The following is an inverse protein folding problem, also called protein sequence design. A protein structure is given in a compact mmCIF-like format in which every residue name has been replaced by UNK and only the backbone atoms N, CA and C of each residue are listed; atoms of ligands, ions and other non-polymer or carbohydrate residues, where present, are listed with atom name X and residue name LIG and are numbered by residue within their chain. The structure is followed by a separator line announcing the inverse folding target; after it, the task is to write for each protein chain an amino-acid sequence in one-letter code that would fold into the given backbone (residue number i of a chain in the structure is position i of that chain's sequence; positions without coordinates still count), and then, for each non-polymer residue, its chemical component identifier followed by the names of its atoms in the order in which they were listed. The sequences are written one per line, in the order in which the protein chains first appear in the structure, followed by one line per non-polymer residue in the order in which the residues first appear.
data_IF_518461112573
#
_entry.id   IF_518461112573
#
_cell.length_a   1.000
_cell.length_b   1.000
_cell.length_c   1.000
_cell.angle_alpha   90.00
_cell.angle_beta   90.00
_cell.angle_gamma   90.00
#
_symmetry.space_group_name_H-M   'P 1'
#
loop_
_entity.id
_entity.type
_entity.pdbx_description
1 polymer ?
#
# COMPACT_ATOMS: atom_id res chain seq x y z
N UNK A 1 -19.52 -5.49 -16.92
CA UNK A 1 -18.99 -4.67 -15.43
C UNK A 1 -18.43 -3.54 -16.00
N UNK A 2 -19.79 -2.58 -15.11
CA UNK A 2 -19.28 -0.94 -15.99
C UNK A 2 -17.79 -0.66 -15.38
N UNK A 3 -17.44 0.19 -16.50
CA UNK A 3 -16.20 0.67 -16.00
C UNK A 3 -16.11 1.44 -15.73
N UNK A 4 -14.83 1.77 -14.56
CA UNK A 4 -14.46 2.56 -13.08
C UNK A 4 -15.01 4.07 -14.23
N UNK A 5 -14.72 4.92 -15.16
CA UNK A 5 -14.79 5.69 -15.82
C UNK A 5 -16.53 6.15 -15.87
N UNK A 6 -17.57 4.99 -15.43
CA UNK A 6 -18.83 5.14 -16.17
C UNK A 6 -19.40 4.98 -14.40
N UNK A 7 -18.53 5.06 -13.49
CA UNK A 7 -19.05 4.69 -12.02
C UNK A 7 -19.60 6.02 -11.32
N UNK A 8 -20.31 6.27 -10.82
CA UNK A 8 -20.83 7.27 -10.07
C UNK A 8 -19.88 7.99 -8.80
N UNK A 9 -19.56 9.33 -9.16
CA UNK A 9 -18.89 10.43 -7.83
C UNK A 9 -19.65 10.68 -6.84
N UNK A 10 -19.12 9.91 -5.92
CA UNK A 10 -19.58 10.10 -4.28
C UNK A 10 -19.20 11.84 -3.84
N UNK A 11 -20.49 12.00 -2.88
CA UNK A 11 -19.76 13.79 -2.46
C UNK A 11 -18.46 13.69 -1.82
N UNK A 12 -18.30 12.58 -1.29
CA UNK A 12 -17.16 12.17 -0.40
C UNK A 12 -15.96 12.27 -0.92
N UNK A 13 -15.85 11.70 -2.32
CA UNK A 13 -14.80 11.18 -3.20
C UNK A 13 -14.81 13.08 -3.85
N UNK A 14 -15.99 13.75 -4.39
CA UNK A 14 -15.45 14.82 -4.33
C UNK A 14 -15.32 16.25 -3.56
N UNK A 15 -15.50 15.94 -2.69
CA UNK A 15 -14.34 16.90 -1.31
C UNK A 15 -12.78 16.32 -1.55
N UNK A 16 -12.96 14.90 -1.55
CA UNK A 16 -11.13 14.43 -1.59
C UNK A 16 -10.80 15.36 -2.85
N UNK A 17 -11.20 15.20 -4.05
CA UNK A 17 -10.60 15.79 -5.15
C UNK A 17 -10.55 17.61 -4.97
N UNK A 18 -11.26 18.06 -3.96
CA UNK A 18 -11.27 19.42 -3.90
C UNK A 18 -9.83 19.38 -3.12
N UNK A 19 -9.74 18.95 -1.99
CA UNK A 19 -8.62 18.84 -1.29
C UNK A 19 -7.05 18.37 -2.30
N UNK A 20 -7.17 17.62 -2.94
CA UNK A 20 -5.93 17.88 -3.90
C UNK A 20 -5.93 19.25 -4.60
N UNK A 21 -6.89 19.38 -4.91
CA UNK A 21 -6.61 21.16 -5.89
C UNK A 21 -6.22 22.04 -5.28
N UNK A 22 -6.43 21.94 -3.57
CA UNK A 22 -5.68 22.84 -2.64
C UNK A 22 -5.08 22.26 -2.56
N UNK A 23 -4.03 21.44 -2.25
CA UNK A 23 -2.90 20.70 -1.93
C UNK A 23 -1.91 21.52 -3.30
N UNK A 24 -2.66 20.93 -4.58
CA UNK A 24 -1.73 21.61 -5.73
C UNK A 24 -1.91 23.31 -5.92
N UNK A 25 -2.21 23.77 -5.50
CA UNK A 25 -2.38 25.50 -5.24
C UNK A 25 -1.40 25.80 -4.48
N UNK A 26 -1.49 25.41 -2.86
CA UNK A 26 -0.76 25.69 -1.99
C UNK A 26 0.88 25.52 -2.80
N UNK A 27 1.10 24.64 -3.31
CA UNK A 27 2.21 23.78 -3.73
C UNK A 27 2.65 24.71 -4.96
N UNK A 28 2.05 25.83 -5.44
CA UNK A 28 2.41 26.51 -7.14
C UNK A 28 2.47 26.13 -7.84
N UNK A 29 1.64 24.78 -8.27
CA UNK A 29 1.31 23.83 -9.50
C UNK A 29 -0.13 24.50 -9.87
N UNK A 30 -1.10 24.91 -9.38
CA UNK A 30 -2.16 25.51 -10.26
C UNK A 30 -2.04 26.98 -9.90
N UNK A 31 -2.04 28.06 -10.38
CA UNK A 31 -2.94 28.93 -10.44
C UNK A 31 -4.83 29.30 -9.27
N UNK A 32 -4.50 30.23 -9.10
CA UNK A 32 -5.87 30.40 -8.14
C UNK A 32 -7.03 30.09 -9.37
N UNK A 33 -6.92 30.70 -10.15
CA UNK A 33 -8.01 31.18 -11.43
C UNK A 33 -8.13 29.51 -11.78
N UNK A 34 -6.98 28.51 -12.26
CA UNK A 34 -7.16 27.36 -12.80
C UNK A 34 -8.27 26.60 -11.29
N UNK A 35 -7.20 26.62 -10.04
CA UNK A 35 -7.87 25.87 -9.01
C UNK A 35 -9.29 26.40 -8.63
N UNK A 36 -10.03 27.57 -8.91
CA UNK A 36 -11.63 28.05 -9.13
C UNK A 36 -12.54 27.15 -10.26
N UNK A 37 -12.02 27.41 -11.59
CA UNK A 37 -12.43 26.69 -12.56
C UNK A 37 -12.36 24.92 -12.60
N UNK A 38 -11.34 24.31 -11.93
CA UNK A 38 -11.31 22.80 -11.54
C UNK A 38 -12.20 22.43 -10.54
N UNK A 39 -12.31 23.25 -9.30
CA UNK A 39 -13.14 22.50 -8.15
C UNK A 39 -14.62 23.25 -8.79
N UNK A 40 -15.14 23.96 -9.26
CA UNK A 40 -16.52 24.21 -9.91
C UNK A 40 -16.89 22.74 -11.31
N UNK A 41 -15.70 22.53 -11.89
CA UNK A 41 -15.82 21.51 -12.70
C UNK A 41 -16.13 20.07 -11.59
N UNK A 42 -15.30 20.26 -11.04
CA UNK A 42 -15.46 18.69 -10.20
C UNK A 42 -17.08 18.85 -9.46
N UNK A 43 -17.19 20.32 -9.19
CA UNK A 43 -18.50 20.37 -8.21
C UNK A 43 -19.56 19.80 -9.25
N UNK A 44 -19.37 19.37 -10.08
CA UNK A 44 -20.57 19.21 -10.95
C UNK A 44 -21.06 17.95 -11.75
N UNK A 45 -19.43 17.10 -11.56
CA UNK A 45 -19.24 15.84 -11.97
C UNK A 45 -19.87 14.95 -11.67
N UNK A 46 -20.94 14.07 -12.70
CA UNK A 46 -21.35 12.65 -12.05
C UNK A 46 -21.19 11.71 -11.66
N UNK A 47 -19.69 11.74 -12.52
CA UNK A 47 -18.89 9.98 -12.70
C UNK A 47 -17.58 10.54 -12.49
N UNK A 48 -16.74 9.58 -12.51
CA UNK A 48 -15.14 9.63 -12.01
C UNK A 48 -14.74 9.80 -13.29
N UNK A 49 -15.31 9.53 -14.70
CA UNK A 49 -14.79 9.86 -16.22
C UNK A 49 -14.77 11.44 -16.26
N UNK A 50 -15.32 11.78 -15.79
CA UNK A 50 -15.64 13.70 -15.66
C UNK A 50 -15.03 14.67 -15.09
N UNK A 51 -13.96 13.58 -14.04
CA UNK A 51 -12.91 14.43 -13.00
C UNK A 51 -11.49 14.20 -13.14
N UNK A 52 -11.63 12.79 -14.11
CA UNK A 52 -9.89 12.59 -14.59
C UNK A 52 -9.29 13.39 -15.64
N UNK A 53 -9.95 14.22 -16.35
CA UNK A 53 -9.28 15.10 -17.02
C UNK A 53 -8.72 16.57 -16.34
N UNK A 54 -9.83 17.27 -14.83
CA UNK A 54 -9.24 18.10 -14.40
C UNK A 54 -7.87 18.05 -13.23
N UNK A 55 -7.43 16.84 -13.45
CA UNK A 55 -6.47 16.08 -12.97
C UNK A 55 -5.28 15.65 -13.47
N UNK A 56 -5.46 14.89 -14.52
CA UNK A 56 -3.86 14.36 -15.21
C UNK A 56 -3.00 15.00 -15.40
N UNK A 57 -2.24 16.33 -14.88
CA UNK A 57 -1.63 17.04 -15.64
C UNK A 57 -1.06 17.16 -13.53
N UNK A 58 -1.74 16.67 -12.71
CA UNK A 58 -1.27 17.15 -11.10
C UNK A 58 -0.60 15.60 -10.71
N UNK A 59 0.09 15.74 -9.54
CA UNK A 59 0.53 14.37 -9.06
C UNK A 59 -0.58 13.76 -8.19
N UNK A 60 -1.83 13.33 -8.93
CA UNK A 60 -2.83 12.78 -8.05
C UNK A 60 -3.60 11.92 -8.44
N UNK A 61 -3.46 10.83 -7.44
CA UNK A 61 -3.72 9.67 -7.50
C UNK A 61 -5.28 9.24 -7.60
N UNK A 62 -5.52 9.65 -9.17
CA UNK A 62 -6.79 9.46 -9.44
C UNK A 62 -6.63 7.89 -10.36
N UNK A 63 -5.84 7.48 -10.83
CA UNK A 63 -5.52 6.18 -11.62
C UNK A 63 -6.84 5.01 -11.23
N UNK A 64 -8.02 4.95 -11.78
CA UNK A 64 -8.88 4.04 -12.28
C UNK A 64 -9.15 2.71 -10.87
N UNK A 65 -10.36 3.04 -10.24
CA UNK A 65 -11.23 2.01 -9.77
C UNK A 65 -10.80 1.12 -8.63
N UNK A 66 -9.87 1.09 -7.65
CA UNK A 66 -9.84 0.29 -6.82
C UNK A 66 -10.39 1.24 -5.72
N UNK A 67 -10.91 0.90 -4.90
CA UNK A 67 -11.42 1.42 -3.32
C UNK A 67 -9.97 2.13 -3.03
N UNK A 68 -9.99 3.66 -2.45
CA UNK A 68 -9.20 4.80 -2.23
C UNK A 68 -7.96 3.30 -1.63
N UNK A 69 -6.89 3.51 -2.65
CA UNK A 69 -5.58 2.52 -2.25
C UNK A 69 -5.47 3.83 -0.87
N UNK A 70 -5.44 3.32 -0.10
CA UNK A 70 -5.01 4.16 1.64
C UNK A 70 -3.91 4.49 1.64
N UNK A 71 -3.04 5.20 1.36
CA UNK A 71 -1.59 5.37 0.77
C UNK A 71 -1.17 5.23 1.95
N UNK A 72 -1.59 5.08 3.23
CA UNK A 72 -1.10 4.58 4.23
C UNK A 72 -2.57 3.67 5.31
N UNK A 73 -1.98 2.74 5.76
CA UNK A 73 -3.00 1.54 6.70
C UNK A 73 -1.88 1.57 7.93
N UNK A 74 -2.37 1.52 9.14
CA UNK A 74 -1.96 1.21 10.23
C UNK A 74 -2.59 -0.33 10.61
N UNK A 75 -1.77 -1.24 11.61
CA UNK A 75 -2.42 -2.10 11.82
C UNK A 75 -1.86 -2.07 13.26
N UNK A 76 -2.76 -2.33 14.49
CA UNK A 76 -2.17 -1.99 16.40
C UNK A 76 -2.93 -3.36 16.61
N UNK A 77 -2.14 -3.89 17.46
CA UNK A 77 -2.40 -4.89 18.45
C UNK A 77 -1.53 -5.18 19.42
N UNK A 78 -1.68 -5.39 20.52
CA UNK A 78 -1.51 -5.43 21.97
C UNK A 78 -0.69 -6.80 22.76
N UNK A 79 -1.97 -7.71 22.53
CA UNK A 79 -2.15 -9.27 22.89
C UNK A 79 -2.53 -10.24 21.72
N UNK A 80 -2.87 -9.78 20.68
CA UNK A 80 -3.58 -10.48 20.20
C UNK A 80 -2.49 -10.63 18.09
N UNK A 81 -2.78 -11.78 17.85
CA UNK A 81 -2.24 -11.92 16.43
C UNK A 81 -2.86 -11.21 15.44
N UNK A 82 -2.05 -10.44 14.49
CA UNK A 82 -2.38 -10.04 13.64
C UNK A 82 -2.48 -11.05 12.21
N UNK A 83 -3.42 -11.17 11.06
CA UNK A 83 -3.53 -12.02 9.89
C UNK A 83 -4.25 -10.95 9.35
N UNK A 84 -3.43 -11.06 7.97
CA UNK A 84 -3.77 -10.44 6.24
C UNK A 84 -3.65 -11.47 5.54
N UNK A 85 -4.50 -11.57 4.50
CA UNK A 85 -4.34 -13.06 3.80
C UNK A 85 -5.69 -12.53 2.72
N UNK A 86 -5.45 -12.96 1.46
CA UNK A 86 -6.63 -13.28 0.24
C UNK A 86 -6.13 -11.87 -0.81
N UNK A 87 -7.30 -11.87 -1.56
CA UNK A 87 -7.55 -10.40 -1.98
C UNK A 87 -7.79 -9.31 -1.09
N UNK A 88 -6.53 -8.31 -0.99
CA UNK A 88 -7.02 -6.96 -0.04
C UNK A 88 -6.21 -6.15 -0.82
N UNK A 89 -6.60 -4.67 -0.90
CA UNK A 89 -5.55 -3.77 -1.13
C UNK A 89 -4.46 -3.70 -0.63
N UNK A 90 -3.45 -3.67 -1.00
CA UNK A 90 -2.12 -3.32 -0.09
C UNK A 90 -1.89 -1.64 -0.40
N UNK A 91 -1.72 -1.19 1.02
CA UNK A 91 -1.34 0.48 0.55
C UNK A 91 -0.11 0.46 0.07
N UNK A 92 0.24 1.82 -0.09
CA UNK A 92 1.82 2.17 -0.76
C UNK A 92 2.84 2.46 0.96
N UNK A 93 1.95 2.56 2.00
CA UNK A 93 3.16 2.55 3.19
C UNK A 93 1.94 1.54 4.02
N UNK A 94 2.60 0.81 4.57
CA UNK A 94 1.75 -0.06 6.25
C UNK A 94 2.90 0.28 7.31
N UNK A 95 2.18 0.58 8.12
CA UNK A 95 2.71 0.66 9.61
C UNK A 95 1.82 -0.13 10.78
N UNK A 96 3.12 -1.23 11.49
CA UNK A 96 2.79 -2.38 11.92
C UNK A 96 3.14 -2.05 13.21
N UNK A 97 2.03 -1.89 14.16
CA UNK A 97 2.53 -1.85 15.87
C UNK A 97 1.86 -3.07 16.26
N UNK A 98 2.72 -3.68 16.49
CA UNK A 98 2.69 -5.05 17.85
C UNK A 98 3.54 -4.77 19.02
N UNK A 99 2.23 -4.96 20.41
CA UNK A 99 3.18 -5.15 21.87
C UNK A 99 3.65 -6.53 21.88
N UNK A 100 2.73 -7.58 21.28
CA UNK A 100 2.55 -8.82 21.59
C UNK A 100 2.06 -10.17 20.89
N UNK A 101 2.44 -10.82 20.53
CA UNK A 101 1.48 -11.92 19.45
C UNK A 101 2.38 -11.72 17.87
N UNK A 102 1.77 -12.62 16.97
CA UNK A 102 2.25 -12.87 16.00
C UNK A 102 1.59 -11.87 14.80
N UNK A 103 2.41 -11.40 13.38
CA UNK A 103 2.47 -10.80 12.83
C UNK A 103 2.48 -11.39 11.60
N UNK A 104 1.54 -12.14 11.00
CA UNK A 104 1.18 -12.53 9.79
C UNK A 104 0.81 -11.97 8.29
N UNK A 105 1.59 -11.74 7.42
CA UNK A 105 0.68 -10.87 6.69
C UNK A 105 1.30 -11.53 5.08
N UNK A 106 0.40 -12.31 4.39
CA UNK A 106 0.36 -12.83 3.45
C UNK A 106 -0.14 -11.95 1.91
N UNK A 107 0.87 -11.28 1.27
CA UNK A 107 0.90 -10.63 -0.29
C UNK A 107 0.56 -11.84 -1.26
N UNK A 108 0.90 -12.86 -0.93
CA UNK A 108 0.57 -13.93 -2.13
C UNK A 108 -0.27 -13.87 -3.29
N UNK A 109 -2.06 -13.15 -2.51
CA UNK A 109 -3.25 -13.17 -3.23
C UNK A 109 -3.63 -11.13 -3.27
N UNK A 110 -2.65 -10.97 -2.77
CA UNK A 110 -2.99 -9.40 -2.59
C UNK A 110 -3.38 -8.40 -4.13
N UNK A 111 -4.04 -7.19 -3.65
CA UNK A 111 -3.88 -6.52 -4.80
C UNK A 111 -3.06 -5.07 -4.56
N UNK A 112 -1.69 -5.23 -5.86
CA UNK A 112 -0.89 -4.25 -5.18
C UNK A 112 -0.59 -3.53 -6.71
N UNK A 113 -1.06 -2.30 -6.71
CA UNK A 113 -1.10 -1.29 -7.35
C UNK A 113 0.10 -0.17 -7.42
N UNK A 114 1.09 -0.46 -6.80
CA UNK A 114 2.69 0.37 -6.29
C UNK A 114 3.35 -0.41 -6.72
N UNK A 115 4.59 0.23 -7.57
CA UNK A 115 6.08 -0.67 -7.63
C UNK A 115 6.38 -1.05 -6.62
N UNK A 116 6.94 -0.28 -5.57
CA UNK A 116 7.00 -0.16 -4.23
C UNK A 116 6.04 -0.06 -2.79
N UNK A 117 5.98 -0.75 -1.66
CA UNK A 117 5.25 -1.24 -1.06
C UNK A 117 6.73 -1.02 0.53
N UNK A 118 5.82 0.21 1.13
CA UNK A 118 7.03 0.34 2.60
C UNK A 118 6.14 0.10 4.15
N UNK A 119 7.06 -0.79 4.74
CA UNK A 119 6.07 -1.40 5.59
C UNK A 119 7.33 -0.95 6.76
N UNK A 120 6.66 -0.63 8.11
CA UNK A 120 7.26 0.24 9.30
C UNK A 120 6.98 -0.92 10.12
N UNK A 121 7.66 -1.84 10.72
CA UNK A 121 7.40 -2.42 11.72
C UNK A 121 7.55 -1.96 12.59
N UNK A 122 6.70 -2.48 14.32
CA UNK A 122 7.50 -2.03 15.08
C UNK A 122 6.52 -3.27 16.50
N UNK A 123 7.37 -3.70 16.67
CA UNK A 123 7.09 -5.14 16.96
C UNK A 123 7.59 -5.13 18.63
N UNK A 124 7.45 -5.61 19.83
CA UNK A 124 7.91 -4.97 20.57
C UNK A 124 8.40 -7.06 21.01
N UNK A 125 7.38 -7.68 21.16
CA UNK A 125 7.78 -9.00 21.29
C UNK A 125 6.58 -10.08 20.37
N UNK A 126 7.06 -11.16 19.63
CA UNK A 126 6.46 -11.87 18.95
C UNK A 126 7.43 -12.09 17.17
N UNK A 127 6.69 -13.13 17.00
CA UNK A 127 7.17 -12.99 15.42
C UNK A 127 6.21 -12.61 14.26
N UNK A 128 7.71 -11.81 13.47
CA UNK A 128 6.41 -11.41 12.16
C UNK A 128 7.02 -12.31 11.02
N UNK A 129 5.67 -12.45 10.02
CA UNK A 129 5.99 -12.98 8.97
C UNK A 129 5.78 -12.20 7.55
N UNK A 130 6.14 -12.08 6.75
CA UNK A 130 5.80 -11.51 5.17
C UNK A 130 5.84 -12.61 4.53
N UNK A 131 5.03 -12.84 3.75
CA UNK A 131 4.81 -13.69 2.45
C UNK A 131 4.64 -12.85 1.58
N UNK A 132 5.71 -12.97 0.65
CA UNK A 132 5.53 -12.15 -0.70
C UNK A 132 5.03 -12.89 -2.28
N UNK A 133 4.36 -11.88 -2.76
CA UNK A 133 3.85 -12.52 -4.49
C UNK A 133 5.57 -13.05 -4.78
N UNK A 134 4.93 -14.21 -5.65
CA UNK A 134 6.17 -14.69 -6.58
C UNK A 134 7.14 -13.67 -7.51
N UNK A 135 8.64 -13.48 -7.77
CA UNK A 135 9.23 -12.68 -8.15
C UNK A 135 9.07 -11.28 -7.35
N UNK A 136 8.79 -10.92 -6.45
CA UNK A 136 8.70 -9.58 -5.64
C UNK A 136 9.83 -9.80 -5.16
N UNK A 137 10.43 -8.33 -4.74
CA UNK A 137 11.72 -8.44 -4.24
C UNK A 137 11.64 -7.70 -2.56
N UNK A 138 12.40 -7.92 -1.70
CA UNK A 138 12.84 -7.21 -0.16
C UNK A 138 13.90 -7.11 0.50
N UNK A 139 13.98 -5.48 0.19
CA UNK A 139 14.91 -4.46 1.68
C UNK A 139 14.45 -4.51 2.58
N UNK A 140 15.15 -5.32 3.90
CA UNK A 140 14.93 -5.37 5.13
C UNK A 140 16.27 -4.91 5.83
N UNK A 141 17.29 -4.05 5.39
CA UNK A 141 18.56 -4.00 5.70
C UNK A 141 18.41 -2.28 6.87
N UNK A 142 17.33 -1.63 6.90
CA UNK A 142 16.72 -0.75 7.64
C UNK A 142 15.70 -1.15 9.04
N UNK A 143 15.96 -2.86 9.14
CA UNK A 143 15.14 -3.34 10.22
C UNK A 143 15.69 -3.11 11.64
N UNK A 144 15.78 -2.55 12.84
CA UNK A 144 16.50 -2.98 13.69
C UNK A 144 16.04 -4.28 14.84
N UNK A 145 17.06 -5.44 15.00
CA UNK A 145 16.60 -6.50 15.64
C UNK A 145 17.18 -5.91 16.90
N UNK A 146 16.48 -6.52 18.16
CA UNK A 146 17.19 -6.24 19.44
C UNK A 146 17.83 -7.82 19.96
N UNK A 147 16.56 -8.55 19.86
CA UNK A 147 16.89 -10.26 20.54
C UNK A 147 16.03 -10.54 19.31
N UNK A 148 16.81 -11.84 18.86
CA UNK A 148 16.42 -12.57 17.58
C UNK A 148 16.90 -12.58 16.15
N UNK A 149 16.17 -13.01 15.53
CA UNK A 149 17.22 -12.42 13.67
C UNK A 149 16.08 -12.29 12.57
N UNK A 150 16.29 -11.30 11.92
CA UNK A 150 15.99 -10.90 10.51
C UNK A 150 16.27 -12.17 9.43
N UNK A 151 15.54 -12.75 8.78
CA UNK A 151 15.75 -13.78 7.59
C UNK A 151 15.25 -13.49 6.55
N UNK A 152 15.59 -13.07 5.07
CA UNK A 152 15.06 -12.81 3.91
C UNK A 152 15.21 -13.65 3.33
N UNK A 153 14.35 -14.86 2.62
CA UNK A 153 14.74 -15.71 1.42
C UNK A 153 14.15 -15.53 -0.16
N UNK A 154 13.71 -13.88 -0.14
CA UNK A 154 13.33 -13.26 -1.32
C UNK A 154 15.01 -12.77 -1.59
N UNK A 155 14.85 -12.21 -2.99
CA UNK A 155 16.11 -11.08 -3.29
C UNK A 155 16.17 -9.71 -3.09
N UNK A 156 16.87 -9.24 -2.63
CA UNK A 156 17.14 -7.72 -2.34
C UNK A 156 17.36 -6.65 -3.51
N UNK A 157 17.17 -6.78 -4.72
CA UNK A 157 17.19 -6.19 -5.97
C UNK A 157 16.45 -4.90 -5.59
N UNK A 158 17.64 -3.87 -6.16
CA UNK A 158 16.74 -2.88 -6.85
C UNK A 158 16.23 -2.61 -8.10
N UNK A 159 16.81 -3.53 -8.81
CA UNK A 159 16.30 -3.80 -9.97
C UNK A 159 15.09 -4.74 -9.82
N UNK A 160 14.12 -3.94 -10.32
CA UNK A 160 12.54 -4.46 -10.11
C UNK A 160 12.83 -5.10 -11.70
N UNK A 161 12.81 -6.51 -12.14
CA UNK A 161 12.04 -6.90 -13.41
C UNK A 161 10.53 -6.19 -13.85
N UNK A 162 10.44 -5.74 -15.00
CA UNK A 162 9.20 -5.49 -14.67
C UNK A 162 7.90 -5.29 -14.42
N UNK A 163 7.13 -4.42 -13.60
CA UNK A 163 5.94 -4.40 -13.15
C UNK A 163 6.38 -5.36 -11.69
N UNK A 164 6.79 -6.07 -11.01
CA UNK A 164 7.01 -6.65 -9.96
C UNK A 164 7.25 -5.84 -8.45
N UNK A 165 6.60 -6.00 -7.32
CA UNK A 165 6.57 -5.03 -6.67
C UNK A 165 7.45 -5.27 -5.56
N UNK A 166 8.52 -4.05 -5.19
CA UNK A 166 9.75 -4.50 -4.38
C UNK A 166 9.14 -3.62 -2.94
N UNK A 167 9.28 -4.55 -1.73
CA UNK A 167 9.11 -4.13 -0.12
C UNK A 167 10.47 -3.78 0.05
N UNK A 168 10.01 -2.72 1.49
CA UNK A 168 10.99 -1.84 2.27
C UNK A 168 10.25 -2.13 3.08
N UNK A 169 11.25 -2.85 4.12
CA UNK A 169 10.55 -2.94 5.30
C UNK A 169 11.92 -2.05 6.23
N UNK A 170 11.29 -1.67 6.63
CA UNK A 170 11.93 -0.85 8.18
C UNK A 170 11.49 -0.40 9.58
N UNK A 171 11.89 0.41 10.48
CA UNK A 171 11.76 -0.11 12.09
C UNK A 171 12.16 -1.07 12.88
N UNK A 172 11.48 -1.49 13.82
CA UNK A 172 12.04 -2.17 14.94
C UNK A 172 11.46 -3.55 15.12
N UNK A 173 12.34 -4.50 15.77
CA UNK A 173 11.62 -6.10 16.23
C UNK A 173 12.51 -5.72 17.55
N UNK A 174 11.94 -5.86 18.72
CA UNK A 174 12.44 -5.91 19.82
C UNK A 174 13.15 -7.43 20.31
N UNK A 175 11.74 -7.86 20.31
CA UNK A 175 11.91 -9.53 20.37
C UNK A 175 11.17 -10.77 20.00
N UNK A 176 12.12 -11.36 19.00
CA UNK A 176 11.24 -12.65 18.02
C UNK A 176 12.40 -12.39 16.94
N UNK A 177 11.24 -13.04 15.36
CA UNK A 177 11.98 -13.48 14.38
C UNK A 177 11.12 -12.66 13.51
N UNK A 178 12.14 -12.12 12.24
CA UNK A 178 11.07 -11.29 11.05
C UNK A 178 11.60 -12.39 9.71
N UNK A 179 10.06 -12.57 9.40
CA UNK A 179 10.87 -13.64 7.85
C UNK A 179 9.89 -13.44 7.38
N UNK A 180 10.75 -12.71 5.78
CA UNK A 180 9.87 -12.63 4.52
C UNK A 180 10.63 -13.71 4.00
N UNK A 181 9.55 -14.10 3.19
CA UNK A 181 9.78 -15.14 1.98
C UNK A 181 8.57 -15.67 1.24
N UNK A 182 8.84 -15.96 0.50
CA UNK A 182 7.08 -16.33 -0.78
C UNK A 182 6.59 -17.60 0.07
N UNK A 183 5.63 -17.63 -0.82
CA UNK A 183 4.42 -19.12 -0.32
C UNK A 183 5.22 -20.38 -0.64
N UNK A 184 5.73 -20.88 0.56
CA UNK A 184 5.61 -22.60 0.21
C UNK A 184 4.85 -23.47 -0.55
N UNK A 185 5.20 -23.78 -1.55
CA UNK A 185 4.37 -24.76 -2.36
C UNK A 185 5.01 -26.33 -1.84
N UNK A 186 3.52 -26.60 -1.52
CA UNK A 186 3.84 -27.71 -1.18
C UNK A 186 3.74 -28.84 -2.25
N UNK A 187 4.89 -29.65 -2.29
CA UNK A 187 4.81 -30.75 -3.42
C UNK A 187 3.88 -31.87 -3.15
N UNK A 188 2.68 -31.57 -3.83
CA UNK A 188 2.11 -32.76 -3.52
C UNK A 188 2.66 -33.94 -4.32
N UNK A 189 3.19 -35.14 -3.35
CA UNK A 189 3.90 -36.16 -4.54
C UNK A 189 1.99 -37.41 -4.50
N UNK A 190 2.06 -37.32 -5.83
CA UNK A 190 0.90 -38.24 -6.03
C UNK A 190 1.72 -39.78 -6.61
N UNK A 191 1.64 -40.43 -6.07
CA UNK A 191 1.68 -41.66 -6.04
C UNK A 191 1.18 -42.39 -7.12
#
# INVERSE_FOLDING_TARGET
MPSNREMRLSDADRERVVGWLNAAVTEGRLTLAEFEERVDAVLRAKTYGEVEPHLADLPVGMASGGRPSRDLVELRSTAASLTRRGRWAVPRRLVVRNKAGSVKLDFAEAVIDHPVVEIDVNVLAGNTVLILPAGATADIDDVRMTAGHARSTVPASYDVPDGRPRFVVTGSQKAGNLTVRYRRRFLRWSW
#
